data_IF_769667037003
#
_entry.id   IF_769667037003
#
_cell.length_a   1.000
_cell.length_b   1.000
_cell.length_c   1.000
_cell.angle_alpha   90.00
_cell.angle_beta   90.00
_cell.angle_gamma   90.00
#
_symmetry.space_group_name_H-M   'P 1'
#
loop_
_entity.id
_entity.type
_entity.pdbx_description
1 polymer ?
#
# COMPACT_ATOMS: atom_id res chain seq x y z
N UNK A 1 20.36 -24.33 -5.22
CA UNK A 1 20.15 -24.38 -3.66
C UNK A 1 18.62 -23.57 -3.61
N UNK A 2 17.63 -24.16 -2.85
CA UNK A 2 16.56 -23.77 -2.47
C UNK A 2 15.15 -23.19 -2.73
N UNK A 3 14.12 -23.61 -3.69
CA UNK A 3 13.41 -24.54 -2.77
C UNK A 3 12.32 -24.13 -3.20
N UNK A 4 10.93 -24.22 -4.00
CA UNK A 4 9.34 -24.13 -4.27
C UNK A 4 8.78 -22.83 -3.26
N UNK A 5 7.59 -22.53 -4.04
CA UNK A 5 6.31 -22.82 -4.45
C UNK A 5 5.30 -21.74 -5.49
N UNK A 6 5.12 -22.46 -6.52
CA UNK A 6 4.39 -22.01 -7.37
C UNK A 6 3.15 -23.23 -7.61
N UNK A 7 2.28 -22.88 -6.70
CA UNK A 7 0.89 -23.62 -6.49
C UNK A 7 0.05 -22.98 -8.00
N UNK A 8 0.34 -23.80 -8.49
CA UNK A 8 -0.54 -24.21 -9.99
C UNK A 8 -1.70 -25.26 -9.66
N UNK A 9 -2.93 -24.31 -9.66
CA UNK A 9 -4.01 -25.22 -9.71
C UNK A 9 -4.30 -25.72 -11.04
N UNK A 10 -4.01 -27.04 -10.82
CA UNK A 10 -4.35 -28.02 -12.41
C UNK A 10 -5.64 -28.21 -11.44
N UNK A 11 -6.73 -27.62 -12.26
CA UNK A 11 -7.92 -28.04 -12.40
C UNK A 11 -8.42 -28.79 -13.13
N UNK A 12 -8.02 -30.25 -12.83
CA UNK A 12 -8.54 -31.44 -13.71
C UNK A 12 -10.01 -31.57 -13.31
N UNK A 13 -10.71 -30.73 -13.58
CA UNK A 13 -12.17 -31.68 -13.46
C UNK A 13 -12.84 -32.28 -15.07
N UNK A 14 -13.20 -33.55 -14.48
CA UNK A 14 -13.73 -34.47 -15.25
C UNK A 14 -15.40 -34.32 -14.35
N UNK A 15 -16.11 -33.70 -15.48
CA UNK A 15 -17.74 -33.10 -15.20
C UNK A 15 -17.91 -34.68 -16.31
N UNK A 16 -18.77 -35.55 -14.80
CA UNK A 16 -19.55 -36.83 -15.93
C UNK A 16 -21.11 -36.33 -15.66
N UNK A 17 -21.42 -35.61 -16.50
CA UNK A 17 -22.85 -35.75 -16.77
C UNK A 17 -23.38 -36.67 -16.88
N UNK A 18 -24.45 -37.57 -15.74
CA UNK A 18 -25.07 -38.47 -15.89
C UNK A 18 -26.01 -37.95 -14.93
N UNK A 19 -27.24 -37.77 -15.45
CA UNK A 19 -28.01 -37.36 -14.63
C UNK A 19 -29.19 -37.35 -13.29
N UNK A 20 -28.13 -38.75 -12.66
CA UNK A 20 -28.80 -38.97 -11.35
C UNK A 20 -27.59 -39.06 -10.26
N UNK A 21 -26.06 -38.61 -10.37
CA UNK A 21 -24.83 -38.60 -9.50
C UNK A 21 -24.99 -36.95 -9.27
N UNK A 22 -24.76 -36.86 -7.89
CA UNK A 22 -24.31 -35.59 -7.18
C UNK A 22 -22.94 -35.22 -7.86
N UNK A 23 -22.91 -33.84 -8.41
CA UNK A 23 -21.32 -32.89 -8.58
C UNK A 23 -20.60 -32.98 -7.65
N UNK A 24 -19.44 -33.82 -7.62
CA UNK A 24 -18.72 -33.92 -6.88
C UNK A 24 -17.00 -32.86 -7.20
N UNK A 25 -17.03 -31.59 -6.29
CA UNK A 25 -15.96 -30.89 -6.40
C UNK A 25 -14.64 -31.40 -5.50
N UNK A 26 -13.42 -32.04 -6.19
CA UNK A 26 -12.43 -32.28 -5.46
C UNK A 26 -11.63 -30.47 -5.26
N UNK A 27 -10.98 -30.55 -4.04
CA UNK A 27 -10.14 -29.31 -3.98
C UNK A 27 -8.65 -30.12 -3.64
N UNK A 28 -7.69 -29.67 -4.12
CA UNK A 28 -6.40 -30.08 -3.36
C UNK A 28 -5.80 -28.94 -2.88
N UNK A 29 -5.41 -28.90 -1.50
CA UNK A 29 -4.07 -28.26 -0.71
C UNK A 29 -2.84 -28.89 -0.03
N UNK A 30 -2.35 -28.51 -1.01
CA UNK A 30 -1.15 -29.38 0.16
C UNK A 30 -0.89 -30.25 -0.10
N UNK A 31 -1.13 -31.51 -1.47
CA UNK A 31 -1.18 -32.70 -1.48
C UNK A 31 -2.81 -33.60 -0.63
N UNK A 32 -3.29 -32.46 0.49
CA UNK A 32 -4.17 -33.07 0.72
C UNK A 32 -5.82 -32.48 0.15
N UNK A 33 -6.78 -33.92 -0.81
CA UNK A 33 -7.80 -34.03 -1.19
C UNK A 33 -8.96 -33.51 0.12
N UNK A 34 -9.96 -32.75 -0.14
CA UNK A 34 -11.32 -32.17 -0.08
C UNK A 34 -12.17 -32.56 -0.98
N UNK A 35 -13.17 -33.45 -0.97
CA UNK A 35 -14.50 -33.40 -1.58
C UNK A 35 -15.73 -32.97 -0.60
N UNK A 36 -16.43 -31.88 -1.67
CA UNK A 36 -17.58 -31.23 -1.58
C UNK A 36 -18.66 -31.81 -2.71
N UNK A 37 -19.46 -32.80 -1.69
CA UNK A 37 -20.48 -33.06 -2.83
C UNK A 37 -21.72 -31.78 -2.60
N UNK A 38 -22.28 -31.57 -3.90
CA UNK A 38 -22.94 -30.86 -4.12
C UNK A 38 -24.73 -31.21 -4.80
N UNK A 39 -25.38 -31.12 -3.74
CA UNK A 39 -26.66 -31.63 -4.89
C UNK A 39 -27.88 -30.49 -4.77
N UNK A 40 -28.40 -30.38 -6.24
CA UNK A 40 -28.86 -29.46 -6.58
C UNK A 40 -27.90 -28.25 -7.22
N UNK A 41 -27.36 -27.61 -8.05
CA UNK A 41 -26.91 -26.95 -7.97
C UNK A 41 -27.15 -26.37 -9.59
N UNK A 42 -27.24 -25.14 -10.11
CA UNK A 42 -28.15 -24.83 -11.31
C UNK A 42 -27.25 -23.75 -12.05
N UNK A 43 -26.12 -23.81 -11.28
CA UNK A 43 -24.54 -22.61 -11.92
C UNK A 43 -23.76 -23.15 -11.13
N UNK A 44 -22.43 -23.50 -11.33
CA UNK A 44 -20.97 -23.04 -10.78
C UNK A 44 -20.31 -22.52 -11.69
N UNK A 45 -19.42 -21.25 -10.83
CA UNK A 45 -18.85 -20.55 -11.37
C UNK A 45 -17.18 -20.56 -10.68
N UNK A 46 -16.70 -20.78 -11.37
CA UNK A 46 -14.85 -21.00 -11.23
C UNK A 46 -13.96 -19.64 -11.71
N UNK A 47 -14.11 -18.10 -10.95
CA UNK A 47 -13.11 -17.62 -11.41
C UNK A 47 -11.61 -18.05 -11.14
N UNK A 48 -10.98 -18.28 -11.87
CA UNK A 48 -9.49 -17.94 -11.15
C UNK A 48 -8.96 -16.64 -11.12
N UNK A 49 -8.65 -16.24 -10.01
CA UNK A 49 -8.42 -15.17 -9.64
C UNK A 49 -7.31 -15.60 -9.45
N UNK A 50 -6.25 -15.18 -10.63
CA UNK A 50 -4.28 -14.81 -10.50
C UNK A 50 -4.97 -13.26 -10.03
N UNK A 51 -4.25 -13.16 -8.58
CA UNK A 51 -4.12 -12.13 -8.15
C UNK A 51 -2.69 -11.82 -8.94
N UNK A 52 -2.71 -10.58 -9.90
CA UNK A 52 -1.39 -10.47 -10.27
C UNK A 52 -0.32 -10.26 -8.87
N UNK A 53 1.03 -10.76 -8.70
CA UNK A 53 1.85 -10.64 -7.67
C UNK A 53 1.91 -9.37 -6.89
N UNK A 54 1.35 -8.10 -7.50
CA UNK A 54 0.87 -7.27 -7.15
C UNK A 54 0.27 -6.63 -6.39
N UNK A 55 -0.88 -7.54 -6.50
CA UNK A 55 -2.07 -7.41 -5.45
C UNK A 55 -2.67 -7.78 -4.37
N UNK A 56 -2.99 -7.24 -3.61
CA UNK A 56 -3.36 -8.01 -2.05
C UNK A 56 -4.86 -8.33 -2.02
N UNK A 57 -4.95 -9.01 -1.29
CA UNK A 57 -6.15 -9.88 -1.10
C UNK A 57 -7.92 -9.14 -0.79
N UNK A 58 -7.41 -7.89 0.27
CA UNK A 58 -8.37 -7.10 1.08
C UNK A 58 -9.57 -6.25 0.15
N UNK A 59 -10.61 -6.01 0.07
CA UNK A 59 -11.27 -5.63 -0.66
C UNK A 59 -11.96 -4.59 0.26
N UNK A 60 -12.06 -3.16 -0.72
CA UNK A 60 -12.06 -2.05 0.23
C UNK A 60 -13.09 -0.89 -0.79
N UNK A 61 -13.99 -0.58 -0.23
CA UNK A 61 -15.04 0.52 -0.52
C UNK A 61 -14.85 1.85 -0.37
N UNK A 62 -14.36 2.37 -1.59
CA UNK A 62 -14.36 4.21 -1.88
C UNK A 62 -15.09 4.45 -2.61
N UNK A 63 -16.64 4.02 -2.98
CA UNK A 63 -17.48 4.71 -2.42
C UNK A 63 -18.76 4.19 -2.36
N UNK A 64 -19.74 4.41 -2.51
CA UNK A 64 -21.43 3.36 -1.96
C UNK A 64 -21.06 2.43 -3.02
N UNK A 65 -20.84 2.86 -4.45
CA UNK A 65 -21.12 1.55 -5.67
C UNK A 65 -19.69 1.13 -5.83
N UNK A 66 -18.12 1.28 -5.21
CA UNK A 66 -17.03 0.57 -6.20
C UNK A 66 -16.24 0.63 -4.78
N UNK A 67 -15.41 -0.61 -5.06
CA UNK A 67 -15.08 -1.67 -4.52
C UNK A 67 -13.26 -1.65 -5.54
N UNK A 68 -12.00 -1.68 -4.60
CA UNK A 68 -11.12 -2.29 -4.70
C UNK A 68 -10.06 -2.58 -3.84
N UNK A 69 -8.81 -3.11 -4.58
CA UNK A 69 -7.87 -3.56 -4.27
C UNK A 69 -6.06 -2.86 -4.21
N UNK A 70 -5.54 -2.83 -3.39
CA UNK A 70 -4.20 -2.21 -3.28
C UNK A 70 -3.27 -2.66 -3.86
N UNK A 71 -2.30 -2.14 -4.57
CA UNK A 71 -0.73 -3.28 -4.59
C UNK A 71 -0.50 -3.21 -3.26
N UNK A 72 0.76 -4.41 -3.74
CA UNK A 72 1.56 -4.91 -2.30
C UNK A 72 2.59 -3.98 -1.91
N UNK A 73 2.74 -3.03 -2.27
CA UNK A 73 3.84 -1.92 -1.24
C UNK A 73 3.52 -0.77 -2.30
N UNK A 74 4.44 0.24 -1.95
CA UNK A 74 4.19 1.84 -2.09
C UNK A 74 4.78 1.61 -3.74
N UNK A 75 4.08 2.97 -4.92
CA UNK A 75 4.81 2.85 -6.79
C UNK A 75 6.17 3.40 -5.77
N UNK A 76 7.21 2.89 -7.03
CA UNK A 76 8.73 3.17 -6.61
C UNK A 76 9.11 3.40 -8.53
N UNK A 77 9.77 4.87 -8.86
CA UNK A 77 10.49 5.06 -9.96
C UNK A 77 11.75 4.50 -9.87
N UNK A 78 12.69 4.16 -11.17
CA UNK A 78 13.84 3.90 -10.95
C UNK A 78 14.13 5.32 -12.10
N UNK A 79 15.35 6.14 -12.07
CA UNK A 79 15.94 6.71 -12.71
C UNK A 79 16.27 6.48 -14.29
N UNK A 80 17.49 5.60 -13.73
CA UNK A 80 18.56 4.80 -14.98
C UNK A 80 17.87 3.96 -15.48
N UNK A 81 16.94 2.95 -15.28
CA UNK A 81 15.71 2.29 -16.35
C UNK A 81 14.71 2.71 -16.91
N UNK A 82 14.47 3.98 -16.31
CA UNK A 82 12.56 4.99 -16.46
C UNK A 82 11.72 3.57 -16.23
N UNK A 83 11.56 2.57 -15.07
CA UNK A 83 10.95 1.42 -15.12
C UNK A 83 10.12 2.20 -13.67
N UNK A 84 8.80 1.48 -13.96
CA UNK A 84 7.71 1.65 -12.51
C UNK A 84 8.44 0.15 -12.20
N UNK A 85 7.68 -0.08 -10.33
CA UNK A 85 7.46 -1.17 -9.94
C UNK A 85 7.04 -0.68 -8.57
N UNK A 86 6.36 -1.80 -7.76
CA UNK A 86 5.77 -1.37 -6.50
C UNK A 86 7.06 -2.48 -5.74
N UNK A 87 6.82 -1.68 -4.62
CA UNK A 87 7.54 -1.88 -3.58
C UNK A 87 7.48 -4.04 -2.89
N UNK A 88 8.70 -4.50 -2.71
CA UNK A 88 8.12 -5.79 -2.04
C UNK A 88 7.31 -5.51 -0.67
N UNK A 89 7.25 -4.87 -0.31
CA UNK A 89 6.36 -4.75 1.02
C UNK A 89 5.89 -3.45 1.04
N UNK A 90 4.46 -3.58 2.17
CA UNK A 90 3.69 -2.22 2.23
C UNK A 90 4.62 -0.87 3.29
N UNK A 91 5.57 -1.79 4.16
CA UNK A 91 6.43 -0.82 4.83
C UNK A 91 7.76 -0.49 4.51
N UNK A 92 8.00 -0.95 3.09
CA UNK A 92 9.06 -0.52 2.36
C UNK A 92 8.86 1.12 1.93
N UNK A 93 10.39 1.93 2.91
CA UNK A 93 10.41 3.19 2.32
C UNK A 93 11.47 3.78 1.87
N UNK A 94 11.51 4.83 0.73
CA UNK A 94 12.80 5.16 0.90
C UNK A 94 12.95 6.14 1.43
N UNK A 95 11.73 7.15 1.94
CA UNK A 95 11.85 8.24 2.95
C UNK A 95 12.92 9.17 2.61
N UNK A 96 14.16 9.27 3.35
CA UNK A 96 14.87 10.57 3.18
C UNK A 96 16.15 10.35 2.36
N UNK A 97 16.05 9.10 1.64
CA UNK A 97 16.70 8.78 0.58
C UNK A 97 16.11 8.91 -1.05
N UNK A 98 15.21 9.82 -0.31
CA UNK A 98 14.92 10.14 -2.19
C UNK A 98 15.74 11.04 -2.53
N UNK A 99 16.77 11.68 -1.77
CA UNK A 99 17.17 13.05 -1.91
C UNK A 99 18.68 12.31 -2.18
N UNK A 100 19.60 12.46 -3.26
CA UNK A 100 21.13 12.37 -2.76
C UNK A 100 21.82 13.51 -3.01
N UNK A 101 22.84 13.02 -1.77
CA UNK A 101 23.43 13.33 -1.29
C UNK A 101 22.71 14.71 -0.05
N UNK A 102 23.71 15.38 1.07
CA UNK A 102 23.02 15.39 2.15
C UNK A 102 23.43 14.86 3.24
N UNK A 103 23.13 15.42 4.98
CA UNK A 103 23.43 14.27 5.77
C UNK A 103 21.82 14.09 6.51
N UNK A 104 21.42 13.08 6.25
CA UNK A 104 19.77 12.90 7.21
C UNK A 104 19.94 13.09 8.95
N UNK A 105 18.93 13.65 9.14
CA UNK A 105 18.84 14.77 10.32
C UNK A 105 17.83 14.09 10.62
N UNK A 106 17.94 13.70 12.64
CA UNK A 106 17.28 13.55 13.75
C UNK A 106 16.14 14.60 14.15
N UNK A 107 15.26 15.08 14.18
CA UNK A 107 14.71 15.97 14.95
C UNK A 107 14.60 15.13 16.53
N UNK A 108 15.22 15.25 17.61
CA UNK A 108 15.39 14.85 18.65
C UNK A 108 13.80 14.96 19.42
N UNK A 109 13.27 16.18 19.17
CA UNK A 109 12.35 16.58 20.02
C UNK A 109 10.86 15.87 19.66
N UNK A 110 10.53 15.81 18.13
CA UNK A 110 9.53 15.03 17.52
C UNK A 110 9.61 13.66 17.19
N UNK A 111 11.09 13.23 17.11
CA UNK A 111 11.15 11.74 16.65
C UNK A 111 11.50 12.00 15.42
N UNK A 112 11.36 12.60 14.05
CA UNK A 112 11.28 12.38 12.89
C UNK A 112 12.55 12.49 12.02
N UNK A 113 12.52 12.17 10.92
CA UNK A 113 13.73 12.23 9.83
C UNK A 113 13.69 13.12 8.95
N UNK A 114 14.54 13.71 8.19
CA UNK A 114 14.70 14.79 7.20
C UNK A 114 16.04 14.86 6.19
N UNK A 115 16.01 14.93 5.45
CA UNK A 115 17.38 15.16 4.52
C UNK A 115 17.18 16.34 3.32
N UNK A 116 18.30 17.09 3.44
CA UNK A 116 18.48 18.18 2.18
C UNK A 116 19.29 18.14 0.91
N UNK A 117 19.26 18.30 -0.05
CA UNK A 117 20.04 17.86 -1.24
C UNK A 117 19.51 18.33 -2.62
N UNK A 118 19.92 18.73 -3.24
CA UNK A 118 20.33 19.29 -5.08
C UNK A 118 19.33 18.21 -5.85
N UNK A 119 19.45 17.13 -5.95
CA UNK A 119 19.45 16.15 -6.60
C UNK A 119 18.95 14.73 -5.79
N UNK A 120 18.02 14.22 -6.76
CA UNK A 120 17.21 13.05 -6.54
C UNK A 120 17.80 11.30 -6.51
N UNK A 121 18.06 10.77 -5.73
CA UNK A 121 18.16 9.06 -5.85
C UNK A 121 18.10 8.62 -7.30
N UNK A 122 18.48 7.51 -7.41
CA UNK A 122 18.23 6.77 -8.66
C UNK A 122 16.61 5.92 -8.39
N UNK A 123 16.72 5.53 -6.87
CA UNK A 123 15.22 5.04 -6.86
C UNK A 123 14.21 5.81 -5.90
N UNK A 124 13.11 6.77 -6.45
CA UNK A 124 12.64 7.37 -5.51
C UNK A 124 11.01 6.89 -5.30
N UNK A 125 10.15 7.00 -4.20
CA UNK A 125 8.89 7.00 -3.98
C UNK A 125 7.75 8.21 -3.65
N UNK A 126 8.60 9.47 -3.74
CA UNK A 126 8.22 10.91 -3.54
C UNK A 126 8.37 11.27 -4.33
N UNK A 127 7.18 11.64 -5.34
CA UNK A 127 6.81 12.01 -6.34
C UNK A 127 6.61 13.54 -5.75
N UNK A 128 6.61 14.31 -7.08
CA UNK A 128 5.88 15.72 -7.53
C UNK A 128 4.77 15.50 -8.17
N UNK A 129 3.52 16.45 -8.05
CA UNK A 129 2.73 16.35 -8.59
C UNK A 129 2.76 15.91 -9.96
N UNK A 130 1.80 14.93 -10.31
CA UNK A 130 1.26 14.09 -11.06
C UNK A 130 1.74 14.39 -12.85
N UNK A 131 1.51 16.13 -12.82
CA UNK A 131 1.70 17.09 -14.34
C UNK A 131 3.51 16.53 -15.27
N UNK A 132 2.94 16.26 -16.50
CA UNK A 132 3.84 16.47 -17.55
C UNK A 132 4.03 17.47 -18.31
N UNK A 133 5.76 18.28 -17.75
CA UNK A 133 6.24 18.96 -18.39
C UNK A 133 7.28 18.58 -19.16
N UNK A 134 7.28 19.39 -20.12
CA UNK A 134 8.98 18.86 -21.27
C UNK A 134 10.16 19.03 -19.95
N UNK A 135 10.31 19.55 -18.49
CA UNK A 135 11.20 19.40 -17.74
C UNK A 135 11.43 18.42 -16.50
N UNK A 136 9.79 17.94 -16.38
CA UNK A 136 9.72 17.40 -14.89
C UNK A 136 8.42 16.41 -15.21
N UNK A 137 9.29 15.32 -15.92
CA UNK A 137 8.41 13.89 -16.53
C UNK A 137 7.52 13.40 -15.18
N UNK A 138 6.43 13.14 -14.91
CA UNK A 138 5.96 12.23 -14.21
C UNK A 138 6.32 12.75 -12.59
N UNK A 139 6.11 13.60 -12.29
CA UNK A 139 6.46 14.61 -10.98
C UNK A 139 8.02 14.61 -10.69
N UNK A 140 8.40 13.60 -11.33
CA UNK A 140 10.25 13.07 -11.32
C UNK A 140 11.19 14.17 -11.48
N UNK A 141 11.11 15.28 -10.36
CA UNK A 141 11.80 16.46 -9.89
C UNK A 141 12.10 16.92 -8.85
N UNK A 142 13.08 17.41 -8.45
CA UNK A 142 13.71 17.77 -7.31
C UNK A 142 12.51 19.17 -6.72
N UNK A 143 11.88 19.62 -7.61
CA UNK A 143 10.98 21.23 -7.93
C UNK A 143 10.33 21.25 -6.41
N UNK A 144 10.07 22.18 -6.12
CA UNK A 144 9.00 22.84 -4.39
C UNK A 144 7.63 23.74 -5.02
N UNK A 145 8.12 23.77 -6.23
CA UNK A 145 7.20 25.15 -6.63
C UNK A 145 6.05 23.91 -7.85
N UNK A 146 4.90 23.90 -7.24
CA UNK A 146 3.86 23.24 -7.87
C UNK A 146 3.81 23.98 -9.45
N UNK A 147 3.95 25.30 -10.05
CA UNK A 147 3.94 25.43 -11.18
C UNK A 147 5.06 24.65 -11.84
N UNK A 148 5.91 24.08 -11.46
CA UNK A 148 6.83 23.21 -12.31
C UNK A 148 6.06 22.60 -12.95
N UNK A 149 5.54 21.72 -11.90
CA UNK A 149 4.45 21.06 -12.46
C UNK A 149 3.49 21.01 -12.89
N UNK A 150 3.10 22.11 -13.16
CA UNK A 150 1.89 22.44 -13.75
C UNK A 150 1.98 22.11 -15.05
N UNK A 151 0.05 21.28 -15.47
CA UNK A 151 0.00 20.64 -16.86
C UNK A 151 -1.22 19.81 -16.16
N UNK A 152 -1.72 19.40 -17.51
CA UNK A 152 -3.20 18.06 -16.95
C UNK A 152 -2.51 17.49 -16.19
N UNK A 153 -2.70 17.22 -15.39
CA UNK A 153 -2.87 15.93 -14.13
C UNK A 153 -2.97 14.41 -14.35
N UNK A 154 -1.81 13.52 -14.49
CA UNK A 154 -1.54 12.56 -15.25
C UNK A 154 -2.14 11.39 -13.65
N UNK A 155 -2.86 10.41 -14.05
CA UNK A 155 -3.06 9.75 -12.48
C UNK A 155 -2.05 8.95 -13.00
N UNK A 156 -1.16 8.49 -11.55
CA UNK A 156 -0.07 7.58 -11.83
C UNK A 156 -0.13 6.21 -12.64
N UNK A 157 -1.59 5.91 -12.43
CA UNK A 157 -2.31 4.45 -13.21
C UNK A 157 -1.82 4.49 -14.95
N UNK A 158 -2.10 5.78 -15.83
CA UNK A 158 -1.35 5.69 -16.92
C UNK A 158 -0.32 5.88 -16.91
N UNK A 159 0.98 6.33 -16.01
CA UNK A 159 2.59 6.21 -15.94
C UNK A 159 2.79 4.44 -16.17
N UNK A 160 2.37 3.82 -15.18
CA UNK A 160 2.69 2.69 -15.44
C UNK A 160 1.78 1.65 -16.20
N UNK A 161 1.06 1.93 -16.92
CA UNK A 161 0.20 0.61 -18.03
C UNK A 161 -1.00 1.63 -18.42
N UNK A 162 -2.73 0.88 -18.26
CA UNK A 162 -3.50 1.45 -19.00
C UNK A 162 -4.47 2.31 -18.17
N UNK A 163 -4.06 2.80 -17.40
CA UNK A 163 -4.94 3.60 -16.49
C UNK A 163 -5.77 3.01 -16.06
N UNK A 164 -6.73 1.50 -15.79
CA UNK A 164 -7.49 0.10 -15.60
C UNK A 164 -7.44 0.03 -15.03
N UNK A 165 -6.18 -0.51 -15.07
CA UNK A 165 -5.46 -1.54 -14.03
C UNK A 165 -4.92 -1.45 -12.85
N UNK A 166 -4.42 -0.01 -12.99
CA UNK A 166 -3.84 0.33 -11.89
C UNK A 166 -4.40 1.76 -11.73
N UNK A 167 -4.80 2.84 -10.41
CA UNK A 167 -4.78 4.04 -10.38
C UNK A 167 -4.54 4.31 -9.00
N UNK A 168 -4.68 5.95 -9.17
CA UNK A 168 -4.21 6.60 -7.70
C UNK A 168 -5.85 7.20 -7.29
N UNK A 169 -6.20 6.77 -5.93
CA UNK A 169 -7.50 7.31 -5.41
C UNK A 169 -8.17 8.68 -5.22
N UNK A 170 -8.78 8.89 -5.32
CA UNK A 170 -8.91 10.44 -5.69
C UNK A 170 -9.54 11.16 -4.33
N UNK A 171 -9.51 12.40 -4.30
CA UNK A 171 -10.02 12.92 -2.90
C UNK A 171 -11.04 12.90 -2.22
N UNK A 172 -12.09 12.58 -2.83
CA UNK A 172 -13.18 11.98 -2.65
C UNK A 172 -13.48 10.49 -2.43
N UNK A 173 -12.79 9.71 -3.30
CA UNK A 173 -12.44 7.83 -2.57
C UNK A 173 -11.53 7.93 -1.15
N UNK A 174 -10.39 8.80 -0.92
CA UNK A 174 -9.72 8.75 0.48
C UNK A 174 -10.81 9.41 1.15
N UNK A 175 -11.53 10.44 1.18
CA UNK A 175 -12.41 10.67 1.87
C UNK A 175 -13.21 9.68 2.80
N UNK A 176 -13.68 9.45 1.18
CA UNK A 176 -15.23 7.88 1.86
C UNK A 176 -14.31 6.71 2.55
N UNK A 177 -12.97 5.85 1.93
CA UNK A 177 -12.36 4.69 2.80
C UNK A 177 -12.28 5.31 4.15
N UNK A 178 -11.66 6.90 4.58
CA UNK A 178 -11.30 7.04 6.12
C UNK A 178 -12.37 7.25 7.06
N UNK A 179 -13.56 7.81 6.30
CA UNK A 179 -14.57 8.46 6.88
C UNK A 179 -15.93 8.13 6.69
N UNK A 180 -16.29 7.97 5.38
CA UNK A 180 -17.72 7.78 5.59
C UNK A 180 -17.99 6.31 5.13
N UNK A 181 -16.99 5.12 4.61
CA UNK A 181 -17.50 4.09 4.48
C UNK A 181 -18.36 3.28 5.94
N UNK A 182 -19.00 2.63 5.75
CA UNK A 182 -19.70 1.90 6.93
C UNK A 182 -18.40 0.88 7.91
N UNK A 183 -18.31 1.04 9.17
CA UNK A 183 -17.40 1.47 10.45
C UNK A 183 -15.98 1.64 10.20
N UNK A 184 -16.15 2.98 9.14
CA UNK A 184 -14.62 3.69 8.90
C UNK A 184 -13.98 3.85 10.10
N UNK A 185 -14.36 4.08 11.35
CA UNK A 185 -13.68 4.38 12.59
C UNK A 185 -13.31 2.78 13.21
N UNK A 186 -13.57 2.08 13.42
CA UNK A 186 -13.24 1.10 13.19
C UNK A 186 -12.52 0.04 12.12
N UNK A 187 -11.99 0.35 11.15
CA UNK A 187 -11.40 -0.24 10.07
C UNK A 187 -10.35 0.68 9.56
N UNK A 188 -9.77 1.72 10.57
CA UNK A 188 -8.62 2.45 10.77
C UNK A 188 -7.80 2.52 11.89
N UNK A 189 -6.81 2.78 11.59
CA UNK A 189 -5.63 2.82 12.99
C UNK A 189 -4.44 2.99 12.92
N UNK A 190 -3.81 4.15 13.72
CA UNK A 190 -2.05 4.13 14.02
C UNK A 190 -1.52 2.94 14.26
N UNK A 191 -0.40 2.76 13.63
CA UNK A 191 0.60 1.95 14.41
C UNK A 191 1.81 2.02 14.21
N UNK A 192 2.82 0.91 14.89
CA UNK A 192 4.05 0.75 14.35
C UNK A 192 4.52 -0.43 14.60
N UNK A 193 5.45 -1.23 12.80
CA UNK A 193 5.73 -2.38 12.59
C UNK A 193 6.99 -2.41 13.35
N UNK A 194 8.09 -3.13 14.44
CA UNK A 194 8.81 -3.21 14.05
C UNK A 194 9.17 -4.50 12.98
N UNK A 195 10.09 -4.03 12.42
CA UNK A 195 10.98 -4.71 11.52
C UNK A 195 12.23 -5.62 11.88
N UNK A 196 12.40 -5.35 13.06
CA UNK A 196 13.64 -6.41 13.39
C UNK A 196 13.28 -6.80 14.68
N UNK A 197 14.38 -8.15 15.55
CA UNK A 197 13.68 -8.25 17.02
C UNK A 197 13.79 -7.33 18.12
N UNK A 198 14.61 -6.52 18.06
CA UNK A 198 15.27 -5.42 19.05
C UNK A 198 14.13 -4.16 19.13
N UNK A 199 13.49 -4.07 18.06
CA UNK A 199 12.68 -2.88 18.16
C UNK A 199 12.95 -1.60 17.05
N UNK A 200 14.61 -1.50 17.24
CA UNK A 200 15.62 -0.69 16.45
C UNK A 200 14.66 -0.45 14.75
N UNK A 201 14.42 -1.06 14.03
CA UNK A 201 14.15 -1.03 13.15
C UNK A 201 12.75 -0.75 13.14
N UNK A 202 11.92 -0.34 12.54
CA UNK A 202 10.52 -0.28 12.46
C UNK A 202 9.75 0.76 11.31
N UNK A 203 8.35 0.66 10.41
CA UNK A 203 7.96 1.17 10.10
C UNK A 203 6.83 1.57 11.16
N UNK A 204 6.27 2.88 11.08
CA UNK A 204 5.31 4.03 11.70
C UNK A 204 4.20 4.53 10.81
N UNK A 205 2.69 4.22 10.49
CA UNK A 205 1.85 4.60 9.67
C UNK A 205 0.30 4.32 9.83
N UNK A 206 -0.27 4.35 8.99
CA UNK A 206 -1.92 4.10 9.14
C UNK A 206 -1.74 2.52 8.83
N UNK A 207 -3.30 2.11 9.34
CA UNK A 207 -3.51 0.59 9.09
C UNK A 207 -4.63 1.02 8.38
N UNK A 208 -5.23 -0.03 7.77
CA UNK A 208 -6.38 0.33 6.78
C UNK A 208 -6.80 -1.31 6.36
N UNK A 209 -8.31 -1.58 7.05
CA UNK A 209 -8.25 -2.86 7.45
C UNK A 209 -10.08 -3.23 6.36
N UNK A 210 -10.17 -3.95 5.30
CA UNK A 210 -10.73 -4.52 4.69
C UNK A 210 -12.53 -4.61 5.20
N UNK A 211 -13.45 -4.32 4.17
CA UNK A 211 -14.94 -4.22 4.14
C UNK A 211 -14.97 -5.49 5.25
N UNK A 212 -14.50 -6.65 4.78
CA UNK A 212 -15.22 -8.12 5.44
C UNK A 212 -13.98 -8.17 6.85
N UNK A 213 -13.45 -7.27 7.58
CA UNK A 213 -12.72 -7.79 8.28
C UNK A 213 -12.87 -8.68 9.64
N UNK A 214 -11.61 -9.15 9.63
CA UNK A 214 -11.80 -10.19 11.02
C UNK A 214 -10.49 -10.35 11.06
N UNK A 215 -10.08 -10.09 12.18
CA UNK A 215 -8.80 -10.02 12.77
C UNK A 215 -8.42 -11.42 12.88
N UNK A 216 -7.48 -11.92 12.61
CA UNK A 216 -6.60 -13.07 12.91
C UNK A 216 -6.23 -13.34 14.26
N UNK A 217 -6.45 -14.89 14.55
CA UNK A 217 -6.12 -15.15 16.11
C UNK A 217 -4.86 -15.12 16.50
N UNK A 218 -4.93 -14.86 17.59
CA UNK A 218 -3.76 -14.04 18.77
C UNK A 218 -3.08 -12.98 18.38
N UNK A 219 -3.70 -11.89 17.01
CA UNK A 219 -3.49 -10.18 17.19
C UNK A 219 -4.48 -9.92 17.66
N UNK A 220 -4.34 -8.57 17.95
CA UNK A 220 -5.51 -7.34 19.02
C UNK A 220 -5.20 -6.39 17.63
N UNK A 221 -5.69 -5.55 17.27
CA UNK A 221 -5.93 -4.60 16.50
C UNK A 221 -6.74 -3.69 17.11
N UNK A 222 -6.30 -2.43 17.48
CA UNK A 222 -6.88 -1.23 18.23
C UNK A 222 -7.29 -0.21 16.87
N UNK A 223 -8.55 -0.01 16.68
CA UNK A 223 -9.34 1.27 15.48
C UNK A 223 -9.20 2.56 16.25
N UNK A 224 -8.64 3.82 15.39
CA UNK A 224 -8.13 4.92 15.81
C UNK A 224 -6.79 4.89 16.51
N UNK A 225 -6.83 5.76 17.24
CA UNK A 225 -5.11 6.41 18.11
C UNK A 225 -4.54 7.83 17.18
N UNK A 226 -5.85 8.30 16.19
CA UNK A 226 -5.15 9.62 15.42
C UNK A 226 -4.71 10.70 16.93
N UNK A 227 -3.59 10.84 16.92
CA UNK A 227 -3.02 12.13 17.91
C UNK A 227 -3.36 13.20 17.27
N UNK A 228 -3.44 14.38 17.94
CA UNK A 228 -3.71 15.38 17.56
C UNK A 228 -1.92 16.26 17.41
N UNK A 229 -0.96 15.50 17.95
CA UNK A 229 0.22 15.81 18.56
C UNK A 229 1.23 14.78 17.41
N UNK A 230 1.91 16.01 16.70
CA UNK A 230 2.64 16.11 15.68
C UNK A 230 4.32 15.07 16.10
N UNK A 231 3.60 14.21 16.81
CA UNK A 231 5.36 13.14 17.44
C UNK A 231 4.60 11.76 16.59
N UNK A 232 6.29 11.03 16.66
CA UNK A 232 6.36 9.89 15.76
C UNK A 232 6.20 8.75 17.02
N UNK A 233 5.80 9.28 18.19
CA UNK A 233 5.49 8.19 19.40
C UNK A 233 4.05 7.58 19.45
N UNK A 234 3.08 8.54 19.26
CA UNK A 234 2.20 8.21 19.31
C UNK A 234 1.05 6.89 18.25
N UNK A 235 2.08 6.60 17.22
CA UNK A 235 2.53 5.11 16.60
C UNK A 235 2.08 3.97 17.49
N UNK A 236 3.33 4.15 18.15
CA UNK A 236 3.64 2.92 19.47
C UNK A 236 2.78 2.89 20.41
N UNK A 237 2.74 4.73 21.37
CA UNK A 237 1.58 4.39 21.95
C UNK A 237 0.32 3.57 21.83
N UNK A 238 -0.52 3.75 20.48
CA UNK A 238 -0.98 3.84 20.04
C UNK A 238 -1.51 2.03 20.33
N UNK A 239 -0.38 1.27 19.13
CA UNK A 239 -0.20 0.01 19.31
C UNK A 239 0.87 -0.96 18.13
N UNK A 240 1.83 -1.66 18.56
CA UNK A 240 3.14 -1.95 18.05
C UNK A 240 2.64 -3.49 17.58
N UNK A 241 3.27 -3.74 16.50
CA UNK A 241 3.03 -5.24 16.02
C UNK A 241 4.68 -5.60 15.58
N UNK A 242 4.97 -7.02 15.81
CA UNK A 242 5.47 -7.73 15.64
C UNK A 242 5.69 -7.97 13.77
N UNK A 243 6.98 -8.07 13.23
CA UNK A 243 6.97 -8.80 11.79
C UNK A 243 5.99 -9.29 11.50
N UNK A 244 6.06 -10.23 12.54
CA UNK A 244 5.00 -11.69 12.31
C UNK A 244 3.44 -11.87 11.99
N UNK A 245 3.29 -10.79 13.46
CA UNK A 245 2.06 -9.94 13.69
C UNK A 245 1.15 -9.32 12.00
N UNK A 246 1.90 -8.34 11.29
CA UNK A 246 2.07 -7.98 10.72
C UNK A 246 1.38 -8.62 9.19
N UNK A 247 2.47 -9.79 9.36
CA UNK A 247 2.31 -10.79 8.18
C UNK A 247 0.50 -11.35 8.03
N UNK A 248 0.38 -11.53 8.95
CA UNK A 248 -1.08 -12.43 9.37
C UNK A 248 -1.68 -11.35 9.08
N UNK A 249 -1.86 -10.01 9.50
CA UNK A 249 -2.97 -8.94 9.24
C UNK A 249 -2.89 -8.68 7.60
N UNK A 250 -1.63 -8.46 7.04
CA UNK A 250 -1.63 -8.32 5.52
C UNK A 250 -2.10 -9.53 5.05
N UNK A 251 -1.94 -11.07 5.19
CA UNK A 251 -2.34 -12.15 4.94
C UNK A 251 -4.19 -12.15 5.14
N UNK A 252 -4.60 -11.09 6.20
CA UNK A 252 -5.95 -11.30 6.05
C UNK A 252 -6.43 -10.12 5.30
N UNK A 253 -5.52 -9.36 4.69
CA UNK A 253 -6.24 -7.95 3.76
C UNK A 253 -5.77 -6.65 4.14
N UNK A 254 -5.05 -6.44 5.54
CA UNK A 254 -5.15 -5.66 5.75
C UNK A 254 -4.02 -4.66 5.04
N UNK A 255 -4.20 -3.13 5.21
CA UNK A 255 -3.11 -2.24 4.21
C UNK A 255 -2.52 -1.43 4.99
N UNK A 256 -1.32 -1.64 5.16
CA UNK A 256 -0.03 -0.22 5.76
C UNK A 256 0.06 0.60 4.96
N UNK A 257 -0.15 2.37 5.42
CA UNK A 257 0.09 3.32 4.44
C UNK A 257 1.66 4.19 5.63
N UNK A 258 2.50 3.70 4.92
CA UNK A 258 3.53 4.44 5.83
C UNK A 258 3.91 5.93 6.12
N UNK A 259 4.11 6.27 7.10
CA UNK A 259 4.55 7.85 6.94
C UNK A 259 6.00 7.67 6.96
N UNK A 260 5.60 7.76 5.30
CA UNK A 260 6.97 7.76 4.09
C UNK A 260 7.35 9.41 4.10
N UNK A 261 6.65 10.67 5.40
CA UNK A 261 6.92 12.22 5.17
C UNK A 261 6.10 13.08 3.74
N UNK A 262 6.66 13.99 3.72
CA UNK A 262 6.51 14.38 2.29
C UNK A 262 7.60 15.39 1.76
N UNK A 263 7.74 15.97 1.08
CA UNK A 263 8.84 16.71 0.45
C UNK A 263 7.91 18.28 0.48
N UNK A 264 9.25 19.31 1.17
CA UNK A 264 7.89 20.73 1.58
C UNK A 264 9.29 21.08 1.14
N UNK A 265 8.99 22.69 1.32
CA UNK A 265 10.26 23.95 1.33
C UNK A 265 10.13 24.52 2.49
N UNK A 266 11.01 24.72 3.18
CA UNK A 266 11.54 24.57 4.63
C UNK A 266 11.98 26.53 4.26
N UNK A 267 12.67 26.76 3.58
CA UNK A 267 12.90 28.42 3.27
C UNK A 267 13.04 28.65 1.76
N UNK A 268 12.80 29.63 1.63
CA UNK A 268 12.81 29.76 -0.05
C UNK A 268 14.07 30.05 -0.79
N UNK A 269 15.45 29.83 0.31
CA UNK A 269 16.63 29.72 -0.67
C UNK A 269 17.31 28.30 -0.78
N UNK A 270 16.60 27.43 0.13
CA UNK A 270 17.27 26.42 0.09
C UNK A 270 16.91 24.80 -0.10
N UNK A 271 17.47 23.86 -0.90
CA UNK A 271 17.63 22.83 -1.48
C UNK A 271 16.37 21.76 -1.20
N UNK A 272 16.04 21.05 -2.20
CA UNK A 272 15.03 20.16 -1.42
C UNK A 272 15.26 19.28 -0.65
N UNK A 273 13.92 19.02 -0.09
CA UNK A 273 13.82 18.34 1.68
C UNK A 273 12.73 17.19 1.25
N UNK A 274 13.15 16.26 1.48
CA UNK A 274 12.19 15.31 2.53
C UNK A 274 11.81 15.63 4.00
N UNK A 275 10.79 15.71 4.60
CA UNK A 275 10.84 15.77 5.82
C UNK A 275 9.73 14.62 6.16
N UNK A 276 9.59 15.01 8.37
CA UNK A 276 8.67 14.08 8.56
C UNK A 276 8.56 12.94 8.11
N UNK A 277 9.18 11.87 8.12
CA UNK A 277 9.42 10.55 8.00
C UNK A 277 9.44 10.02 9.08
N UNK A 278 8.87 8.65 8.89
CA UNK A 278 8.21 8.22 10.32
C UNK A 278 7.28 9.29 11.63
N UNK A 279 7.24 10.20 11.34
CA UNK A 279 5.75 10.72 11.61
C UNK A 279 4.45 11.41 10.84
N UNK A 280 4.81 11.85 9.38
CA UNK A 280 3.70 12.22 8.48
C UNK A 280 3.54 10.87 7.14
N UNK A 281 2.43 11.02 6.80
CA UNK A 281 2.25 10.22 5.23
C UNK A 281 1.59 11.04 4.91
N UNK A 282 1.71 11.61 3.50
CA UNK A 282 0.89 12.19 2.87
C UNK A 282 1.22 11.20 1.40
N UNK A 283 -0.55 10.99 1.02
CA UNK A 283 -0.36 10.23 -0.06
C UNK A 283 -1.40 10.89 -1.45
N UNK A 284 -0.51 10.28 -2.49
CA UNK A 284 -1.10 10.73 -3.68
C UNK A 284 -2.22 10.56 -4.01
N UNK A 285 -3.15 11.61 -4.66
CA UNK A 285 -4.34 12.07 -4.93
C UNK A 285 -4.54 12.50 -6.71
N UNK A 286 -5.20 11.17 -7.73
CA UNK A 286 -5.65 11.56 -8.35
C UNK A 286 -6.56 12.76 -9.10
N UNK A 287 -6.99 13.42 -8.34
CA UNK A 287 -7.67 14.87 -8.06
C UNK A 287 -7.36 15.88 -6.77
N UNK A 288 -7.04 17.07 -7.32
CA UNK A 288 -6.40 18.19 -6.60
C UNK A 288 -7.69 18.13 -5.37
N UNK A 289 -7.03 18.67 -4.43
CA UNK A 289 -8.00 19.10 -2.98
C UNK A 289 -8.50 20.21 -3.47
#
# INVERSE_FOLDING_TARGET
MRTLKLLVVALLATISLNAQEAVKLNVWKGGTKTEFALSSVDSLTFSTYIASEDVLTGVFSVSATKQVRFSKGNLQYTQSTQTWSFAAHQYDIIGTDNIEGGTEQKDTVVGFYYKEGANLSDKIDLFGWSGSTSSTKWGVGTSKDNTDYAGDLVDWGKNIGDGKTWYTLTSDEWSYLFGTRADADKLVGLARINLNADGMEYANGIFLLPDAWTCPAGVTFKSGGFSETNNGKAYADNQTFTLSDWQKLESAGAIFLPASGYRRRQKKTELSNVSYVQSSGYYWSATPD
#
